data_IF_583550441117
#
_entry.id   IF_583550441117
#
_cell.length_a   1.000
_cell.length_b   1.000
_cell.length_c   1.000
_cell.angle_alpha   90.00
_cell.angle_beta   90.00
_cell.angle_gamma   90.00
#
_symmetry.space_group_name_H-M   'P 1'
#
loop_
_entity.id
_entity.type
_entity.pdbx_description
1 polymer ?
#
# COMPACT_ATOMS: atom_id res chain seq x y z
N UNK A 1 -30.96 -22.49 3.08
CA UNK A 1 -30.46 -22.98 4.01
C UNK A 1 -28.86 -23.39 3.45
N UNK A 2 -28.54 -22.10 2.63
CA UNK A 2 -27.25 -23.09 2.08
C UNK A 2 -26.05 -21.86 3.05
N UNK A 3 -25.46 -23.08 3.74
CA UNK A 3 -24.06 -23.22 4.54
C UNK A 3 -23.34 -22.81 3.80
N UNK A 4 -22.96 -21.12 3.50
CA UNK A 4 -22.29 -20.19 3.49
C UNK A 4 -20.97 -20.87 4.51
N UNK A 5 -20.01 -21.36 4.40
CA UNK A 5 -19.30 -21.71 5.83
C UNK A 5 -18.11 -22.47 5.56
N UNK A 6 -16.97 -22.21 6.37
CA UNK A 6 -15.57 -23.07 6.40
C UNK A 6 -16.40 -24.45 7.17
N UNK A 7 -16.22 -25.53 6.41
CA UNK A 7 -16.57 -26.58 6.76
C UNK A 7 -15.22 -27.30 7.46
N UNK A 8 -15.20 -27.00 8.77
CA UNK A 8 -14.13 -27.38 9.54
C UNK A 8 -13.58 -26.00 10.91
N UNK A 9 -12.46 -26.15 11.36
CA UNK A 9 -12.21 -24.95 12.59
C UNK A 9 -10.78 -25.07 11.96
N UNK A 10 -10.65 -23.14 12.02
CA UNK A 10 -9.85 -22.48 11.68
C UNK A 10 -9.48 -22.12 9.93
N UNK A 11 -8.36 -21.22 10.09
CA UNK A 11 -8.33 -20.62 8.28
C UNK A 11 -7.72 -21.65 7.45
N UNK A 12 -7.26 -22.64 7.74
CA UNK A 12 -7.10 -24.06 6.56
C UNK A 12 -7.83 -25.38 6.55
N UNK A 13 -9.13 -25.27 7.09
CA UNK A 13 -9.92 -26.46 7.00
C UNK A 13 -9.83 -27.60 6.03
N UNK A 14 -9.98 -28.70 6.48
CA UNK A 14 -10.20 -29.68 5.15
C UNK A 14 -10.80 -29.93 4.01
N UNK A 15 -11.71 -28.98 3.80
CA UNK A 15 -12.39 -28.84 2.89
C UNK A 15 -13.01 -27.36 3.25
N UNK A 16 -12.93 -26.82 2.13
CA UNK A 16 -12.98 -25.34 1.84
C UNK A 16 -14.05 -24.76 0.93
N UNK A 17 -15.27 -24.50 0.96
CA UNK A 17 -16.15 -23.64 0.42
C UNK A 17 -16.56 -22.52 0.91
N UNK A 18 -16.73 -21.76 -0.47
CA UNK A 18 -17.39 -20.35 -0.37
C UNK A 18 -17.93 -20.19 -1.55
N UNK A 19 -19.24 -19.04 -0.44
CA UNK A 19 -20.38 -18.81 -1.91
C UNK A 19 -20.57 -17.14 -2.17
N UNK A 20 -20.27 -17.22 -3.23
CA UNK A 20 -20.40 -15.83 -4.10
C UNK A 20 -22.15 -15.59 -4.64
N UNK A 21 -22.54 -14.25 -4.55
CA UNK A 21 -23.06 -13.99 -5.84
C UNK A 21 -22.64 -13.04 -6.79
N UNK A 22 -23.29 -12.56 -7.55
CA UNK A 22 -22.72 -11.66 -8.43
C UNK A 22 -23.58 -10.32 -8.33
N UNK A 23 -23.07 -9.58 -8.42
CA UNK A 23 -23.39 -8.17 -7.62
C UNK A 23 -23.23 -6.97 -9.33
N UNK A 24 -22.86 -7.28 -10.39
CA UNK A 24 -22.43 -6.73 -11.65
C UNK A 24 -22.02 -7.43 -12.65
N UNK A 25 -22.17 -7.30 -13.74
CA UNK A 25 -21.37 -7.52 -14.97
C UNK A 25 -19.93 -6.27 -14.82
N UNK A 26 -18.96 -6.92 -15.61
CA UNK A 26 -18.10 -5.67 -15.56
C UNK A 26 -17.86 -5.37 -17.10
N UNK A 27 -17.54 -4.56 -17.64
CA UNK A 27 -17.29 -3.89 -19.12
C UNK A 27 -16.33 -4.90 -19.69
N UNK A 28 -15.11 -5.33 -19.09
CA UNK A 28 -13.78 -6.31 -20.00
C UNK A 28 -13.31 -6.84 -18.14
N UNK A 29 -12.32 -7.89 -18.53
CA UNK A 29 -11.36 -8.35 -17.60
C UNK A 29 -10.44 -7.23 -17.07
N UNK A 30 -8.52 -7.25 -16.98
CA UNK A 30 -7.52 -6.17 -17.47
C UNK A 30 -7.49 -6.48 -18.63
N UNK A 31 -7.75 -7.27 -19.82
CA UNK A 31 -7.98 -6.65 -21.26
C UNK A 31 -8.99 -6.93 -21.79
N UNK A 32 -9.09 -5.82 -23.16
CA UNK A 32 -10.67 -5.41 -23.34
C UNK A 32 -11.48 -7.07 -23.84
N UNK A 33 -10.46 -8.46 -24.24
CA UNK A 33 -11.04 -9.00 -24.80
C UNK A 33 -11.49 -10.23 -23.59
N UNK A 34 -11.43 -10.05 -22.26
CA UNK A 34 -11.52 -11.11 -21.12
C UNK A 34 -12.73 -10.47 -20.73
N UNK A 35 -13.93 -11.26 -20.40
CA UNK A 35 -15.20 -11.20 -20.11
C UNK A 35 -14.95 -11.33 -18.22
N UNK A 36 -15.67 -10.07 -17.85
CA UNK A 36 -15.83 -10.46 -16.23
C UNK A 36 -16.71 -9.97 -15.32
N UNK A 37 -16.93 -10.32 -14.46
CA UNK A 37 -17.92 -9.79 -13.26
C UNK A 37 -17.35 -9.46 -11.88
N UNK A 38 -17.94 -9.10 -11.02
CA UNK A 38 -17.77 -8.57 -9.69
C UNK A 38 -18.64 -9.52 -8.81
N UNK A 39 -18.68 -10.22 -8.16
CA UNK A 39 -19.16 -10.88 -7.13
C UNK A 39 -18.61 -10.75 -5.47
N UNK A 40 -19.57 -10.91 -4.74
CA UNK A 40 -19.52 -10.44 -3.04
C UNK A 40 -19.97 -12.09 -2.61
N UNK A 41 -19.35 -11.72 -1.35
CA UNK A 41 -19.69 -13.28 -0.73
C UNK A 41 -20.83 -13.15 0.04
N UNK A 42 -21.61 -14.08 0.25
CA UNK A 42 -23.28 -14.43 0.35
C UNK A 42 -22.89 -14.21 1.89
N UNK A 43 -24.46 -13.32 2.55
CA UNK A 43 -24.03 -13.57 3.73
C UNK A 43 -23.10 -12.56 4.54
N UNK A 44 -21.94 -11.90 3.49
CA UNK A 44 -21.18 -11.28 4.37
C UNK A 44 -21.40 -9.52 3.29
N UNK A 45 -21.31 -8.45 4.58
CA UNK A 45 -21.35 -7.14 4.15
C UNK A 45 -19.79 -6.70 4.13
N UNK A 46 -18.68 -6.88 4.03
CA UNK A 46 -17.36 -5.89 4.04
C UNK A 46 -16.70 -6.04 2.75
N UNK A 47 -15.61 -5.19 3.19
CA UNK A 47 -14.99 -4.66 1.96
C UNK A 47 -15.27 -3.98 0.97
N UNK A 48 -14.64 -4.65 -0.36
CA UNK A 48 -15.32 -4.21 -1.63
C UNK A 48 -17.21 -4.75 -2.04
N UNK A 49 -17.03 -5.72 -1.34
CA UNK A 49 -18.49 -6.74 -1.60
C UNK A 49 -19.46 -5.23 -0.23
N UNK A 50 -19.55 -4.81 -0.18
CA UNK A 50 -19.93 -3.49 0.68
C UNK A 50 -19.66 -2.33 -0.07
N UNK A 51 -19.00 -1.95 -0.97
CA UNK A 51 -18.94 -0.62 -1.63
C UNK A 51 -20.30 -0.22 -1.87
N UNK A 52 -20.17 1.54 -1.62
CA UNK A 52 -21.53 2.30 -2.41
C UNK A 52 -20.94 3.54 -3.57
N UNK A 53 -21.39 2.94 -4.65
CA UNK A 53 -21.02 4.08 -5.76
C UNK A 53 -21.99 5.20 -5.54
N UNK A 54 -21.28 6.36 -5.13
CA UNK A 54 -22.21 7.40 -5.10
C UNK A 54 -22.44 8.23 -6.55
N UNK A 55 -21.30 8.47 -7.16
CA UNK A 55 -21.02 9.38 -8.70
C UNK A 55 -20.31 8.39 -9.55
N UNK A 56 -20.07 8.68 -11.00
CA UNK A 56 -19.24 8.66 -12.13
C UNK A 56 -19.76 7.17 -12.59
N UNK A 57 -18.70 6.61 -13.85
CA UNK A 57 -18.68 5.92 -14.32
C UNK A 57 -18.80 4.47 -13.64
N UNK A 58 -19.51 3.19 -14.47
CA UNK A 58 -19.38 1.82 -14.19
C UNK A 58 -17.77 1.34 -13.51
N UNK A 59 -17.67 0.73 -12.27
CA UNK A 59 -16.74 0.60 -11.92
C UNK A 59 -15.69 -0.60 -13.27
N UNK A 60 -14.57 -0.59 -13.41
CA UNK A 60 -13.97 -1.64 -14.10
C UNK A 60 -13.02 -2.92 -13.18
N UNK A 61 -12.76 -4.21 -14.04
CA UNK A 61 -11.95 -4.81 -13.09
C UNK A 61 -10.92 -4.44 -12.29
N UNK A 62 -9.71 -3.72 -13.19
CA UNK A 62 -8.71 -2.72 -12.97
C UNK A 62 -9.22 -1.99 -11.46
N UNK A 63 -10.11 -1.17 -11.92
CA UNK A 63 -10.37 -0.14 -10.43
C UNK A 63 -10.90 -0.82 -9.20
N UNK A 64 -11.50 -1.95 -9.52
CA UNK A 64 -11.95 -2.72 -8.12
C UNK A 64 -10.76 -3.38 -7.97
N UNK A 65 -9.73 -3.91 -8.29
CA UNK A 65 -8.62 -4.29 -7.86
C UNK A 65 -7.19 -3.29 -7.44
N UNK A 66 -7.75 -2.27 -8.04
CA UNK A 66 -6.67 -0.94 -7.59
C UNK A 66 -7.31 -0.35 -6.50
N UNK A 67 -8.49 -0.11 -5.95
CA UNK A 67 -9.01 0.25 -4.67
C UNK A 67 -9.15 -0.89 -3.98
N UNK A 68 -9.00 -1.87 -3.62
CA UNK A 68 -8.38 -2.74 -2.70
C UNK A 68 -7.41 -2.45 -2.26
N UNK A 69 -6.24 -2.49 -2.77
CA UNK A 69 -4.74 -2.09 -2.97
C UNK A 69 -4.84 -0.47 -2.12
N UNK A 70 -5.65 -0.13 -2.33
CA UNK A 70 -5.52 1.48 -1.95
C UNK A 70 -6.18 1.70 -0.68
N UNK A 71 -7.22 0.96 -0.54
CA UNK A 71 -8.29 1.45 0.80
C UNK A 71 -7.30 0.08 1.99
N UNK A 72 -6.83 -0.78 1.71
CA UNK A 72 -6.02 -1.59 2.77
C UNK A 72 -4.66 -0.83 2.91
N UNK A 73 -3.92 0.01 2.32
CA UNK A 73 -3.17 0.57 2.73
C UNK A 73 -3.23 2.08 3.28
N UNK A 74 -4.27 2.65 3.07
CA UNK A 74 -4.76 3.82 3.83
C UNK A 74 -4.89 3.54 5.03
N UNK A 75 -5.25 2.32 5.55
CA UNK A 75 -6.09 1.72 6.74
C UNK A 75 -4.70 1.19 7.95
N UNK A 76 -3.66 1.24 7.01
CA UNK A 76 -2.29 1.32 8.02
C UNK A 76 -2.47 2.71 9.66
N UNK A 77 -2.58 3.71 9.01
CA UNK A 77 -2.83 4.50 9.79
C UNK A 77 -3.95 5.34 10.61
N UNK A 78 -3.73 5.77 11.59
CA UNK A 78 -4.51 6.39 12.42
C UNK A 78 -4.79 7.93 12.57
N UNK A 79 -3.41 8.46 12.23
CA UNK A 79 -3.43 10.21 11.66
C UNK A 79 -4.53 9.95 10.01
N UNK A 80 -4.61 11.58 9.69
CA UNK A 80 -5.54 11.67 8.60
C UNK A 80 -4.24 11.32 7.18
N UNK A 81 -4.72 10.79 6.35
CA UNK A 81 -3.93 9.48 5.65
C UNK A 81 -4.56 9.42 4.04
N UNK A 82 -3.83 9.95 2.86
CA UNK A 82 -4.06 9.60 1.55
C UNK A 82 -2.79 9.09 0.44
N UNK A 83 -3.59 7.55 0.04
CA UNK A 83 -2.82 6.71 -0.68
C UNK A 83 -3.23 6.73 -1.90
N UNK A 84 -2.02 7.29 -3.19
CA UNK A 84 -2.66 7.23 -4.72
C UNK A 84 -1.88 5.80 -5.11
N UNK A 85 -2.81 5.23 -5.50
CA UNK A 85 -2.75 3.82 -6.31
C UNK A 85 -2.52 4.11 -8.11
N UNK A 86 -1.49 3.26 -8.72
CA UNK A 86 -1.68 2.76 -10.09
C UNK A 86 -1.33 1.30 -10.07
N UNK A 87 -1.83 1.03 -10.70
CA UNK A 87 -1.02 -0.59 -11.45
C UNK A 87 -1.06 -1.59 -9.69
N UNK A 88 -1.75 -1.29 -8.64
CA UNK A 88 -1.54 -1.98 -7.45
C UNK A 88 -0.39 -1.32 -6.42
N UNK A 89 0.64 -0.44 -6.84
CA UNK A 89 1.47 -0.14 -6.24
C UNK A 89 1.52 1.18 -5.91
N UNK A 90 1.90 2.05 -4.46
CA UNK A 90 1.58 3.28 -4.29
C UNK A 90 2.29 3.96 -5.46
N UNK A 91 1.30 5.24 -6.11
CA UNK A 91 1.94 6.38 -6.60
C UNK A 91 2.99 7.38 -5.53
N UNK A 92 1.84 7.82 -4.38
CA UNK A 92 2.16 8.14 -3.34
C UNK A 92 1.51 8.09 -2.10
N UNK A 93 1.89 7.99 -0.72
CA UNK A 93 1.22 7.76 0.28
C UNK A 93 1.69 8.98 1.31
N UNK A 94 0.77 9.61 2.34
CA UNK A 94 1.12 10.48 3.42
C UNK A 94 0.50 10.30 4.17
N UNK A 95 0.79 11.29 5.46
CA UNK A 95 -0.11 11.58 6.64
C UNK A 95 0.15 13.05 6.69
N UNK A 96 -0.86 13.77 7.30
CA UNK A 96 -0.77 14.91 8.18
C UNK A 96 -1.60 15.11 8.92
N UNK A 97 -1.44 16.51 9.76
CA UNK A 97 -2.60 17.22 10.75
C UNK A 97 -3.87 17.27 10.03
N UNK A 98 -4.60 17.26 8.57
CA UNK A 98 -5.68 17.66 7.73
C UNK A 98 -6.01 16.64 6.89
N UNK A 99 -6.56 16.48 6.56
CA UNK A 99 -6.95 15.32 4.99
C UNK A 99 -6.50 15.86 3.87
N UNK A 100 -6.76 17.49 3.45
CA UNK A 100 -5.76 18.59 2.42
C UNK A 100 -4.75 17.78 2.35
N UNK A 101 -3.70 18.05 3.37
CA UNK A 101 -2.42 18.69 3.55
C UNK A 101 -1.81 16.52 3.14
N UNK A 102 -2.39 16.12 3.27
CA UNK A 102 -2.09 14.65 3.62
C UNK A 102 -2.36 14.19 2.39
N UNK A 103 -3.21 14.68 1.70
CA UNK A 103 -3.57 14.63 -0.35
C UNK A 103 -2.09 15.05 -0.82
N UNK A 104 -2.59 16.31 -1.08
CA UNK A 104 -1.05 17.20 -1.08
C UNK A 104 0.12 16.75 -0.84
N UNK A 105 0.43 15.89 -0.06
CA UNK A 105 1.67 15.31 0.22
C UNK A 105 1.96 14.37 -0.54
N UNK A 106 0.90 13.17 -0.45
CA UNK A 106 0.79 12.05 -1.45
C UNK A 106 0.62 12.67 -2.97
N UNK A 107 -0.04 13.44 -3.31
CA UNK A 107 0.38 13.65 -4.86
C UNK A 107 1.45 14.52 -5.31
N UNK A 108 2.01 15.03 -4.13
CA UNK A 108 3.55 15.86 -4.35
C UNK A 108 4.70 14.63 -4.45
N UNK A 109 4.49 13.57 -3.89
CA UNK A 109 5.10 12.17 -3.91
C UNK A 109 5.68 12.05 -5.29
N UNK A 110 4.81 11.51 -6.63
CA UNK A 110 4.95 11.24 -7.99
C UNK A 110 3.58 11.72 -8.69
N UNK A 111 3.47 13.65 -8.89
CA UNK A 111 2.37 14.17 -9.72
C UNK A 111 2.48 13.74 -10.89
N UNK A 112 3.25 12.89 -11.70
CA UNK A 112 3.28 12.34 -13.14
C UNK A 112 2.64 11.31 -13.03
N UNK A 113 2.57 10.14 -11.84
CA UNK A 113 2.05 9.01 -11.93
C UNK A 113 0.96 9.07 -11.79
N UNK A 114 0.07 10.00 -10.71
CA UNK A 114 -0.58 10.51 -9.68
C UNK A 114 -1.76 10.50 -10.67
N UNK A 115 -1.77 11.01 -12.26
CA UNK A 115 -2.61 11.55 -13.18
C UNK A 115 -3.35 10.10 -13.74
N UNK A 116 -4.65 10.02 -13.11
CA UNK A 116 -5.44 8.59 -13.66
C UNK A 116 -5.72 7.40 -12.55
N UNK A 117 -4.73 7.83 -11.63
CA UNK A 117 -4.77 7.14 -10.34
C UNK A 117 -6.12 7.20 -9.02
N UNK A 118 -5.95 6.16 -8.63
CA UNK A 118 -6.88 5.90 -7.29
C UNK A 118 -6.53 6.32 -6.10
N UNK A 119 -7.52 7.12 -5.44
CA UNK A 119 -7.29 7.85 -4.10
C UNK A 119 -7.94 7.51 -2.92
N UNK A 120 -7.28 6.86 -1.87
CA UNK A 120 -7.75 5.98 -0.76
C UNK A 120 -7.28 7.34 0.31
N UNK A 121 -8.41 7.20 0.67
CA UNK A 121 -8.61 8.67 1.98
C UNK A 121 -9.37 7.70 3.46
N UNK A 122 -8.64 7.90 4.44
CA UNK A 122 -9.29 7.59 6.07
C UNK A 122 -9.99 8.25 6.79
N UNK A 123 -10.91 9.05 6.11
CA UNK A 123 -11.20 10.43 6.75
C UNK A 123 -12.40 11.05 5.43
N UNK A 124 -13.41 11.27 6.44
CA UNK A 124 -14.05 12.25 5.50
C UNK A 124 -13.53 12.96 4.68
N UNK A 125 -14.41 13.48 3.42
CA UNK A 125 -13.51 14.12 2.45
C UNK A 125 -14.57 16.06 2.43
N UNK A 126 -13.70 16.62 2.72
CA UNK A 126 -14.47 17.88 3.34
C UNK A 126 -14.34 18.56 1.40
N UNK A 127 -14.80 19.73 1.52
CA UNK A 127 -14.85 20.99 0.89
C UNK A 127 -13.46 21.00 -0.19
N UNK A 128 -12.24 21.22 0.64
CA UNK A 128 -10.81 21.90 0.64
C UNK A 128 -10.03 20.90 -0.05
N UNK A 129 -10.19 19.60 0.47
CA UNK A 129 -9.58 18.48 -0.03
C UNK A 129 -10.33 17.86 -1.34
N UNK A 130 -11.62 18.33 -1.54
CA UNK A 130 -12.48 18.17 -2.51
C UNK A 130 -11.91 18.60 -3.95
N UNK A 131 -11.96 20.50 -3.54
CA UNK A 131 -11.01 21.27 -4.57
C UNK A 131 -9.92 20.40 -5.00
N UNK A 132 -8.75 20.33 -4.28
CA UNK A 132 -7.53 20.13 -4.33
C UNK A 132 -7.40 18.80 -5.33
N UNK A 133 -8.47 17.96 -4.91
CA UNK A 133 -8.45 16.74 -6.14
C UNK A 133 -9.35 17.08 -7.18
N UNK A 134 -10.17 18.19 -7.39
CA UNK A 134 -10.74 18.13 -8.45
C UNK A 134 -9.57 18.88 -9.44
N UNK A 135 -8.60 19.08 -9.24
CA UNK A 135 -7.43 19.89 -10.14
C UNK A 135 -6.93 19.16 -10.65
N UNK A 136 -6.79 17.65 -10.77
CA UNK A 136 -6.15 16.78 -11.82
C UNK A 136 -7.06 15.86 -11.94
N UNK A 137 -7.08 14.86 -13.21
CA UNK A 137 -8.03 13.70 -13.31
C UNK A 137 -7.72 12.79 -12.61
N UNK A 138 -8.65 12.39 -11.55
CA UNK A 138 -8.62 10.85 -10.93
C UNK A 138 -9.41 9.87 -11.70
N UNK A 139 -9.04 8.51 -11.65
CA UNK A 139 -10.04 7.13 -11.68
C UNK A 139 -11.38 7.19 -11.00
N UNK A 140 -10.82 7.08 -9.68
CA UNK A 140 -11.52 7.12 -8.47
C UNK A 140 -11.31 7.29 -6.80
N UNK A 141 -12.31 8.37 -5.95
CA UNK A 141 -11.86 8.03 -5.04
C UNK A 141 -12.87 7.87 -3.83
N UNK A 142 -12.29 7.27 -3.08
CA UNK A 142 -12.38 6.43 -2.08
C UNK A 142 -12.10 7.22 -0.67
N UNK A 143 -13.72 7.18 -0.19
CA UNK A 143 -13.26 7.55 1.71
C UNK A 143 -14.60 6.85 2.44
N UNK A 144 -14.59 6.96 3.70
CA UNK A 144 -15.56 6.56 4.62
C UNK A 144 -16.75 7.17 4.53
N UNK A 145 -16.79 8.51 3.81
CA UNK A 145 -17.61 9.81 3.68
C UNK A 145 -17.05 10.52 2.93
N UNK A 146 -18.18 11.43 2.82
CA UNK A 146 -17.58 12.68 1.76
C UNK A 146 -19.26 14.03 2.07
N UNK A 147 -18.68 15.40 2.69
CA UNK A 147 -19.40 15.85 3.34
C UNK A 147 -20.24 16.43 1.58
N UNK A 148 -21.49 17.14 2.15
CA UNK A 148 -22.37 17.84 1.09
C UNK A 148 -21.52 18.51 0.10
N UNK A 149 -20.96 19.45 0.53
CA UNK A 149 -20.19 20.76 -0.62
C UNK A 149 -19.03 19.85 -1.47
N UNK A 150 -18.06 18.66 -0.45
CA UNK A 150 -17.38 17.84 -1.41
C UNK A 150 -17.97 16.86 -2.46
N UNK A 151 -18.87 16.65 -2.27
CA UNK A 151 -19.93 15.99 -3.47
C UNK A 151 -20.30 16.91 -4.69
N UNK A 152 -21.21 17.97 -4.13
CA UNK A 152 -21.15 18.95 -5.18
C UNK A 152 -19.85 19.68 -6.05
N UNK A 153 -18.94 19.71 -5.44
CA UNK A 153 -17.23 19.65 -6.07
C UNK A 153 -16.87 18.71 -6.89
N UNK A 154 -17.02 17.44 -6.88
CA UNK A 154 -16.55 16.29 -7.49
C UNK A 154 -17.37 15.63 -8.32
N UNK A 155 -18.60 15.84 -7.74
CA UNK A 155 -19.92 15.40 -9.11
C UNK A 155 -19.36 16.28 -10.60
N UNK A 156 -19.37 17.46 -10.71
CA UNK A 156 -19.17 18.27 -11.51
C UNK A 156 -18.04 17.70 -12.47
N UNK A 157 -17.16 16.63 -12.13
CA UNK A 157 -16.28 15.75 -12.72
C UNK A 157 -17.15 14.28 -12.96
N UNK A 158 -17.98 14.39 -14.35
CA UNK A 158 -18.65 13.30 -14.72
C UNK A 158 -18.36 11.78 -14.70
N UNK A 159 -16.87 11.86 -14.92
CA UNK A 159 -16.04 10.63 -14.74
C UNK A 159 -15.27 9.90 -14.11
N UNK A 160 -15.16 10.85 -12.81
CA UNK A 160 -14.79 10.92 -11.41
C UNK A 160 -15.72 9.99 -10.73
N UNK A 161 -15.10 8.31 -10.30
CA UNK A 161 -15.99 7.38 -9.73
C UNK A 161 -15.90 7.78 -8.28
N UNK A 162 -16.69 8.08 -7.64
CA UNK A 162 -17.00 8.44 -5.56
C UNK A 162 -17.34 7.26 -5.34
N UNK A 163 -17.05 6.81 -4.19
CA UNK A 163 -16.85 5.22 -3.30
C UNK A 163 -16.68 5.42 -1.95
N UNK A 164 -17.81 5.25 -1.51
CA UNK A 164 -18.04 5.24 0.02
C UNK A 164 -17.70 4.03 0.56
N UNK A 165 -16.89 3.79 1.60
CA UNK A 165 -16.97 2.31 2.33
C UNK A 165 -16.10 2.59 3.81
N UNK A 166 -16.57 1.16 4.51
CA UNK A 166 -16.59 1.25 5.85
C UNK A 166 -14.65 0.88 6.01
N UNK A 167 -14.00 0.92 7.08
CA UNK A 167 -13.02 0.64 7.37
C UNK A 167 -12.76 -0.84 7.15
N UNK A 168 -11.84 -1.47 6.42
CA UNK A 168 -11.37 -3.22 6.34
C UNK A 168 -12.13 -3.68 7.43
N UNK A 169 -12.07 -4.92 8.09
CA UNK A 169 -12.51 -5.80 8.78
C UNK A 169 -10.83 -6.81 8.67
N UNK A 170 -10.28 -6.46 10.16
CA UNK A 170 -9.20 -8.05 9.84
C UNK A 170 -9.55 -9.02 10.03
N UNK A 171 -8.19 -10.14 10.14
CA UNK A 171 -8.45 -11.87 10.18
C UNK A 171 -9.06 -12.01 8.67
N UNK A 172 -8.62 -11.54 7.82
CA UNK A 172 -9.78 -12.08 6.54
C UNK A 172 -8.40 -13.24 6.02
N UNK A 173 -9.10 -13.92 5.21
CA UNK A 173 -8.12 -14.86 4.44
C UNK A 173 -7.81 -14.59 3.15
N UNK A 174 -7.01 -14.84 2.14
CA UNK A 174 -6.62 -14.22 1.25
C UNK A 174 -6.61 -15.35 0.32
N UNK A 175 -7.43 -15.41 -0.99
CA UNK A 175 -7.18 -16.57 -1.48
C UNK A 175 -6.89 -16.27 -3.49
N UNK A 176 -5.78 -17.39 -3.63
CA UNK A 176 -5.37 -17.03 -4.86
C UNK A 176 -5.51 -17.85 -5.84
N UNK A 177 -6.79 -18.14 -7.10
CA UNK A 177 -6.52 -19.14 -7.54
C UNK A 177 -5.37 -19.74 -8.49
N UNK A 178 -5.16 -20.91 -8.52
CA UNK A 178 -3.94 -21.69 -9.25
C UNK A 178 -5.15 -22.69 -10.26
N UNK A 179 -3.61 -22.93 -11.51
CA UNK A 179 -4.92 -24.33 -12.21
C UNK A 179 -4.61 -25.23 -11.42
N UNK A 180 -6.16 -25.83 -11.39
CA UNK A 180 -6.79 -27.06 -10.58
C UNK A 180 -7.17 -26.78 -9.42
N UNK A 181 -7.25 -25.98 -8.87
CA UNK A 181 -7.16 -25.52 -7.30
C UNK A 181 -6.99 -23.93 -6.66
N UNK A 182 -6.73 -23.55 -5.21
CA UNK A 182 -6.60 -22.66 -4.95
C UNK A 182 -5.63 -22.63 -3.62
N UNK A 183 -5.09 -21.68 -3.58
CA UNK A 183 -4.07 -21.10 -2.50
C UNK A 183 -4.40 -20.40 -1.25
N UNK A 184 -4.76 -20.71 -0.22
CA UNK A 184 -5.38 -19.97 0.77
C UNK A 184 -4.69 -19.60 2.17
N UNK A 185 -4.00 -18.37 2.54
CA UNK A 185 -3.95 -17.85 3.41
C UNK A 185 -4.43 -16.73 4.64
N UNK A 186 -3.73 -16.79 5.73
CA UNK A 186 -4.28 -15.62 6.38
C UNK A 186 -3.68 -14.31 5.78
N UNK A 187 -4.17 -13.08 5.94
CA UNK A 187 -3.49 -12.14 6.00
C UNK A 187 -2.47 -11.41 6.28
N UNK A 188 -1.59 -10.42 5.54
CA UNK A 188 -0.48 -9.92 6.46
C UNK A 188 -0.80 -8.75 7.22
N UNK A 189 -1.69 -9.34 8.47
CA UNK A 189 -2.20 -8.51 9.44
C UNK A 189 -1.59 -8.31 10.78
N UNK A 190 -0.58 -8.49 10.86
CA UNK A 190 0.65 -8.70 11.87
C UNK A 190 0.70 -7.68 13.06
N UNK A 191 0.70 -7.54 13.92
CA UNK A 191 0.82 -5.96 14.72
C UNK A 191 2.17 -6.08 15.07
N UNK A 192 2.87 -5.03 14.79
CA UNK A 192 4.34 -4.85 15.07
C UNK A 192 4.42 -3.95 16.00
N UNK A 193 5.44 -4.32 16.34
CA UNK A 193 6.00 -3.30 17.81
C UNK A 193 7.24 -2.82 17.74
N UNK A 194 7.74 -1.78 17.95
CA UNK A 194 8.89 -1.37 17.66
C UNK A 194 9.82 -1.55 18.41
N UNK A 195 9.42 -2.08 19.88
CA UNK A 195 9.80 -3.00 21.06
C UNK A 195 10.61 -4.04 20.95
N UNK A 196 10.04 -4.92 19.65
CA UNK A 196 10.04 -5.80 19.29
C UNK A 196 11.85 -5.88 18.29
N UNK A 197 12.30 -4.76 17.81
CA UNK A 197 12.85 -4.41 16.70
C UNK A 197 14.35 -4.23 17.25
N UNK A 198 15.26 -4.35 16.44
CA UNK A 198 16.50 -4.89 16.79
C UNK A 198 17.63 -3.90 15.97
N UNK A 199 18.34 -2.78 16.51
CA UNK A 199 18.90 -1.89 15.80
C UNK A 199 20.27 -2.61 16.03
N UNK A 200 20.68 -2.94 14.74
CA UNK A 200 22.18 -3.47 14.12
C UNK A 200 23.24 -3.11 14.00
N UNK A 201 23.09 -2.13 13.67
CA UNK A 201 24.27 -0.93 13.96
C UNK A 201 24.89 -0.29 14.92
N UNK A 202 26.04 0.40 14.54
CA UNK A 202 26.74 1.00 15.65
C UNK A 202 25.93 2.45 15.59
N UNK A 203 25.30 3.20 14.61
CA UNK A 203 24.45 4.59 14.44
C UNK A 203 23.11 4.15 14.74
N UNK A 204 22.46 5.21 15.84
CA UNK A 204 21.21 4.77 16.13
C UNK A 204 20.50 5.66 15.72
N UNK A 205 18.92 4.66 15.14
CA UNK A 205 17.81 6.39 14.43
C UNK A 205 17.84 7.15 15.85
N UNK A 206 17.21 8.55 15.52
CA UNK A 206 16.73 9.63 16.31
C UNK A 206 15.21 9.44 15.82
N UNK A 207 14.51 10.16 16.74
CA UNK A 207 13.12 9.78 16.91
C UNK A 207 12.57 10.21 15.68
N UNK A 208 13.24 11.38 14.70
CA UNK A 208 12.47 11.37 13.28
C UNK A 208 12.98 10.71 12.17
N UNK A 209 14.17 10.13 12.46
CA UNK A 209 14.28 8.29 11.99
C UNK A 209 13.65 7.56 11.94
N UNK A 210 13.11 7.10 13.81
CA UNK A 210 12.11 6.00 13.66
C UNK A 210 10.54 6.11 13.25
N UNK A 211 10.24 7.38 13.06
CA UNK A 211 9.00 7.41 12.87
C UNK A 211 8.73 7.80 11.11
N UNK A 212 10.31 8.11 10.76
CA UNK A 212 10.03 8.06 8.81
C UNK A 212 10.23 6.19 8.80
N UNK A 213 10.94 5.75 9.21
CA UNK A 213 10.63 3.92 9.27
C UNK A 213 9.70 3.13 9.70
N UNK A 214 9.33 3.37 11.03
CA UNK A 214 7.77 3.01 10.62
C UNK A 214 6.74 3.15 9.99
N UNK A 215 6.43 4.80 9.36
CA UNK A 215 6.05 5.00 8.51
C UNK A 215 6.23 4.37 7.15
N UNK A 216 7.84 4.24 6.61
CA UNK A 216 8.63 3.02 5.44
C UNK A 216 7.35 1.76 5.40
N UNK A 217 8.05 1.39 6.65
CA UNK A 217 7.84 -0.11 7.27
C UNK A 217 6.00 -0.12 6.74
N UNK A 218 5.41 0.30 7.25
CA UNK A 218 3.74 0.46 7.24
C UNK A 218 2.89 -0.19 5.50
N UNK A 219 4.35 0.80 5.00
CA UNK A 219 3.64 1.38 3.21
C UNK A 219 4.72 0.24 2.69
N UNK A 220 5.83 -0.92 2.99
CA UNK A 220 6.79 -1.23 2.04
C UNK A 220 5.87 -2.56 2.08
N UNK A 221 5.01 -2.88 2.98
CA UNK A 221 4.42 -4.52 2.65
C UNK A 221 3.17 -4.32 1.91
N UNK A 222 3.11 -3.26 1.00
CA UNK A 222 1.87 -3.09 0.24
C UNK A 222 2.57 -2.79 -1.23
N UNK A 223 3.63 -3.02 -1.85
CA UNK A 223 4.47 -2.81 -2.60
C UNK A 223 4.89 -4.14 -2.99
N UNK A 224 4.63 -4.52 -4.69
CA UNK A 224 4.95 -5.81 -5.16
C UNK A 224 6.31 -6.09 -4.80
N UNK A 225 6.98 -7.32 -4.25
CA UNK A 225 8.15 -7.43 -4.35
C UNK A 225 9.04 -7.84 -5.53
N UNK A 226 10.18 -7.96 -5.58
CA UNK A 226 10.90 -7.09 -4.73
C UNK A 226 10.71 -5.69 -4.16
N UNK A 227 10.60 -5.34 -3.22
CA UNK A 227 9.90 -3.51 -3.06
C UNK A 227 10.93 -3.32 -1.91
N UNK A 228 11.24 -2.00 -2.52
CA UNK A 228 12.13 -0.98 -1.95
C UNK A 228 11.43 0.58 -1.92
N UNK A 229 11.00 0.90 -0.87
CA UNK A 229 10.19 1.90 -0.22
C UNK A 229 11.24 3.44 0.26
N UNK A 230 11.45 4.57 -0.59
CA UNK A 230 12.14 6.03 0.57
C UNK A 230 11.33 6.33 0.85
N UNK A 231 11.04 6.72 2.21
CA UNK A 231 10.60 8.08 2.40
C UNK A 231 11.04 9.11 3.97
N UNK A 232 10.30 10.40 3.88
CA UNK A 232 10.79 10.81 5.16
C UNK A 232 9.15 10.26 5.96
N UNK A 233 9.18 10.92 7.49
CA UNK A 233 8.40 10.90 8.33
C UNK A 233 6.76 11.12 8.07
N UNK A 234 6.77 11.73 6.64
CA UNK A 234 5.23 12.05 6.19
C UNK A 234 4.97 11.71 5.13
N UNK A 235 5.44 11.33 4.34
CA UNK A 235 5.22 11.10 2.90
C UNK A 235 6.64 10.15 1.95
N UNK A 236 6.13 9.13 1.32
CA UNK A 236 6.67 8.30 0.28
C UNK A 236 7.61 9.09 -0.74
N UNK A 237 9.15 8.99 -1.53
CA UNK A 237 9.79 9.66 -1.96
C UNK A 237 9.91 9.17 -2.98
N UNK A 238 10.25 7.54 -2.81
CA UNK A 238 10.52 7.22 -3.97
C UNK A 238 9.96 5.34 -4.33
N UNK A 239 9.52 4.48 -4.99
CA UNK A 239 9.27 3.50 -4.60
C UNK A 239 9.65 2.07 -5.87
N UNK A 240 10.63 1.26 -5.46
CA UNK A 240 10.91 -0.11 -6.21
C UNK A 240 9.86 -1.30 -6.08
N UNK A 241 8.96 -1.13 -6.92
CA UNK A 241 8.01 -1.87 -7.38
C UNK A 241 8.85 -3.47 -7.99
N UNK A 242 8.56 -4.75 -7.93
CA UNK A 242 7.96 -5.67 -8.96
C UNK A 242 9.17 -6.33 -9.43
N UNK A 243 10.59 -6.15 -8.93
CA UNK A 243 11.38 -5.88 -9.58
C UNK A 243 12.28 -7.58 -9.09
N UNK A 244 12.77 -8.24 -9.64
CA UNK A 244 13.36 -9.66 -9.76
C UNK A 244 14.64 -9.55 -8.66
N UNK A 245 15.41 -8.61 -8.73
CA UNK A 245 16.83 -8.34 -7.79
C UNK A 245 16.14 -7.05 -7.08
N UNK A 246 16.86 -7.33 -5.62
CA UNK A 246 16.57 -6.00 -4.31
C UNK A 246 17.48 -4.44 -5.05
N UNK A 247 18.46 -4.55 -5.28
CA UNK A 247 19.07 -3.88 -6.07
C UNK A 247 18.95 -3.13 -6.73
N UNK A 248 18.23 -3.67 -8.08
CA UNK A 248 17.76 -3.22 -8.86
C UNK A 248 16.11 -2.14 -8.54
N UNK A 249 15.35 -2.94 -7.38
CA UNK A 249 14.08 -2.03 -7.16
C UNK A 249 14.73 -0.89 -5.90
N UNK A 250 16.25 -0.69 -5.32
CA UNK A 250 16.25 -0.03 -4.79
C UNK A 250 17.03 1.44 -5.68
N UNK A 251 17.48 1.15 -6.54
CA UNK A 251 18.01 2.25 -7.81
C UNK A 251 16.50 2.99 -8.01
N UNK A 252 15.64 2.25 -8.68
CA UNK A 252 14.39 2.81 -9.11
C UNK A 252 13.68 3.87 -7.90
N UNK A 253 13.72 3.06 -6.44
CA UNK A 253 13.40 4.16 -5.67
C UNK A 253 14.16 4.95 -5.42
N UNK A 254 15.34 5.17 -5.39
CA UNK A 254 16.49 6.18 -4.92
C UNK A 254 16.43 7.16 -6.63
N UNK A 255 16.41 7.06 -7.25
CA UNK A 255 16.11 7.71 -8.67
C UNK A 255 15.18 8.29 -8.11
N UNK A 256 13.60 7.87 -8.24
CA UNK A 256 12.41 8.26 -8.26
C UNK A 256 12.93 9.57 -7.07
N UNK A 257 13.37 9.27 -5.71
CA UNK A 257 13.38 10.01 -4.50
C UNK A 257 14.64 11.24 -5.27
N UNK A 258 15.64 10.83 -5.88
CA UNK A 258 16.44 12.17 -6.23
C UNK A 258 16.78 12.63 -5.12
N UNK A 259 17.46 14.19 -5.13
CA UNK A 259 17.95 14.78 -3.75
C UNK A 259 17.24 14.28 -2.68
N UNK A 260 15.55 14.35 -2.68
CA UNK A 260 14.87 14.19 -1.46
C UNK A 260 15.22 13.12 -1.18
N UNK A 261 16.36 12.32 -1.12
CA UNK A 261 16.80 10.70 -0.79
C UNK A 261 17.85 11.06 0.27
N UNK A 262 18.68 12.80 0.29
CA UNK A 262 19.41 12.72 1.14
C UNK A 262 18.54 12.73 2.83
N UNK A 263 19.17 12.08 4.12
CA UNK A 263 18.19 12.39 5.15
C UNK A 263 17.52 11.43 5.13
N UNK A 264 16.74 10.67 4.10
CA UNK A 264 15.84 10.23 4.05
C UNK A 264 16.01 8.78 4.72
N UNK A 265 14.58 7.86 4.64
CA UNK A 265 15.18 5.93 5.42
C UNK A 265 14.58 5.53 4.21
N UNK A 266 15.18 4.13 4.25
CA UNK A 266 14.63 2.95 3.32
C UNK A 266 14.32 1.39 3.79
N UNK A 267 12.96 1.43 3.59
CA UNK A 267 12.33 -0.02 4.04
C UNK A 267 12.45 -1.22 2.97
N UNK A 268 12.82 -2.40 2.74
CA UNK A 268 12.86 -3.34 2.26
C UNK A 268 11.63 -4.30 2.54
N UNK A 269 10.88 -4.81 2.08
CA UNK A 269 10.06 -6.17 2.04
C UNK A 269 10.70 -7.31 2.96
N UNK A 270 11.87 -7.25 2.46
CA UNK A 270 12.64 -8.71 2.85
C UNK A 270 14.24 -8.09 2.58
N UNK A 271 14.79 -8.76 3.31
CA UNK A 271 16.17 -8.89 3.84
C UNK A 271 17.51 -8.79 2.71
N UNK A 272 18.74 -8.44 2.94
CA UNK A 272 19.37 -8.00 1.76
C UNK A 272 20.27 -9.64 1.38
N UNK A 273 20.41 -9.57 0.27
CA UNK A 273 20.81 -10.85 -0.21
C UNK A 273 22.66 -10.56 -0.28
N UNK A 274 23.12 -9.46 -0.37
CA UNK A 274 24.65 -8.74 -0.12
C UNK A 274 24.26 -7.32 0.83
N UNK A 275 25.61 -6.66 0.51
CA UNK A 275 25.50 -5.53 0.87
C UNK A 275 25.52 -4.24 -0.12
N UNK A 276 25.56 -4.93 -1.17
CA UNK A 276 25.44 -3.72 -2.79
C UNK A 276 24.20 -2.98 -2.57
N UNK A 277 22.56 -3.25 -1.89
CA UNK A 277 22.04 -2.18 -1.87
C UNK A 277 22.08 -1.09 -0.71
N UNK A 278 22.68 -1.57 0.29
CA UNK A 278 23.49 -0.42 1.38
C UNK A 278 23.74 0.23 0.45
N UNK A 279 25.55 0.07 -0.02
CA UNK A 279 26.34 0.37 -0.40
C UNK A 279 25.84 1.83 -1.27
N UNK A 280 24.45 1.15 -2.28
CA UNK A 280 23.68 2.11 -3.02
C UNK A 280 23.28 3.48 -2.90
N UNK A 281 22.42 2.86 -0.88
CA UNK A 281 21.83 3.67 -0.76
C UNK A 281 22.91 4.74 -0.02
N UNK A 282 23.56 4.38 0.66
CA UNK A 282 24.28 5.36 1.17
C UNK A 282 25.18 6.49 0.17
N UNK A 283 25.49 6.01 -1.57
CA UNK A 283 25.69 6.65 -2.32
C UNK A 283 24.52 7.63 -2.62
N UNK A 284 23.35 7.70 -1.92
CA UNK A 284 22.30 9.06 -2.15
C UNK A 284 22.32 9.12 -0.85
N UNK A 285 22.88 9.31 0.13
CA UNK A 285 22.72 9.76 1.34
C UNK A 285 21.41 9.33 2.23
N UNK A 286 21.42 8.12 2.32
CA UNK A 286 20.16 7.52 2.94
C UNK A 286 20.58 7.21 4.44
N UNK A 287 19.57 7.73 5.65
CA UNK A 287 19.90 7.91 6.51
C UNK A 287 19.89 7.00 7.74
N UNK A 288 19.00 6.47 7.63
CA UNK A 288 18.88 4.71 8.32
C UNK A 288 17.73 3.99 7.24
N UNK A 289 17.88 2.66 7.93
CA UNK A 289 17.49 1.35 6.91
C UNK A 289 16.69 0.70 8.04
N UNK A 290 15.40 0.32 7.25
CA UNK A 290 14.38 -0.92 7.96
C UNK A 290 14.37 -1.79 7.06
N UNK A 291 14.35 -2.96 7.44
CA UNK A 291 14.54 -4.88 6.82
C UNK A 291 14.61 -5.48 7.88
N UNK A 292 13.98 -7.02 7.39
CA UNK A 292 13.46 -8.26 8.21
C UNK A 292 14.85 -8.51 8.89
N UNK A 293 15.54 -8.46 8.11
CA UNK A 293 17.21 -9.77 8.40
C UNK A 293 17.23 -11.14 8.19
N UNK A 294 17.97 -11.98 8.93
CA UNK A 294 18.08 -13.19 8.31
C UNK A 294 18.65 -13.94 7.49
N UNK A 295 19.66 -13.04 6.43
CA UNK A 295 20.16 -13.31 5.55
C UNK A 295 21.32 -13.85 6.18
N UNK A 296 22.04 -15.12 5.44
CA UNK A 296 23.64 -15.58 5.80
C UNK A 296 24.14 -14.69 5.51
N UNK A 297 24.45 -13.21 4.85
CA UNK A 297 25.26 -12.44 4.61
C UNK A 297 24.66 -10.93 5.46
N UNK A 298 23.99 -11.10 6.54
CA UNK A 298 23.63 -9.86 7.36
C UNK A 298 24.59 -9.33 7.38
N UNK A 299 25.58 -9.92 7.75
CA UNK A 299 27.08 -9.03 8.36
C UNK A 299 27.67 -7.99 7.40
N UNK A 300 27.89 -8.11 6.02
CA UNK A 300 28.31 -7.34 5.09
C UNK A 300 27.50 -6.37 4.90
N UNK A 301 25.97 -6.62 5.16
CA UNK A 301 24.81 -5.65 4.70
C UNK A 301 25.50 -4.45 6.21
N UNK A 302 25.58 -5.21 7.38
CA UNK A 302 25.50 -4.67 8.56
C UNK A 302 27.13 -3.40 8.78
N UNK A 303 28.10 -4.34 8.03
CA UNK A 303 29.70 -3.19 8.02
C UNK A 303 29.47 -2.01 6.88
N UNK A 304 28.33 -2.78 5.84
CA UNK A 304 28.58 -1.21 4.86
C UNK A 304 27.57 -0.01 5.57
N UNK A 305 26.62 -0.69 6.34
CA UNK A 305 25.54 0.48 7.11
C UNK A 305 26.85 1.01 8.18
N UNK A 306 27.25 0.17 8.84
CA UNK A 306 28.76 1.00 10.00
C UNK A 306 29.96 1.53 9.17
N UNK A 307 30.13 1.10 8.00
CA UNK A 307 31.15 2.11 7.16
C UNK A 307 30.46 3.40 6.73
N UNK A 308 29.01 3.24 6.13
CA UNK A 308 28.27 5.15 5.79
C UNK A 308 27.78 5.54 6.94
N UNK A 309 27.61 5.22 8.18
CA UNK A 309 27.31 6.11 9.18
C UNK A 309 25.59 5.73 9.26
N UNK A 310 25.35 4.58 8.31
CA UNK A 310 23.64 4.31 8.66
C UNK A 310 23.31 3.72 9.34
N UNK A 311 22.00 4.03 10.08
CA UNK A 311 21.17 3.08 11.58
C UNK A 311 20.76 2.19 10.35
N UNK A 312 20.81 1.02 10.91
CA UNK A 312 20.01 -0.13 10.21
C UNK A 312 18.80 -1.03 11.29
N UNK A 313 18.10 -1.37 11.36
CA UNK A 313 16.80 -1.74 11.42
C UNK A 313 16.61 -3.28 11.25
N UNK A 314 16.48 -4.26 12.48
CA UNK A 314 16.05 -5.66 11.67
C UNK A 314 14.40 -5.90 12.66
N UNK A 315 13.61 -6.21 11.85
CA UNK A 315 12.71 -6.70 12.34
C UNK A 315 12.06 -8.07 12.41
N UNK A 316 12.64 -8.85 11.79
CA UNK A 316 12.26 -10.29 12.05
C UNK A 316 11.51 -10.61 11.44
N UNK A 317 10.62 -9.64 10.85
CA UNK A 317 9.33 -10.10 10.03
C UNK A 317 9.20 -9.45 8.44
N UNK A 318 9.22 -10.55 7.07
CA UNK A 318 9.17 -10.22 6.20
C UNK A 318 7.74 -10.16 5.56
N UNK A 319 7.81 -9.26 4.36
CA UNK A 319 6.16 -9.00 3.79
C UNK A 319 6.09 -8.79 2.48
N UNK A 320 6.23 -10.26 1.88
CA UNK A 320 6.75 -10.35 0.82
C UNK A 320 4.52 -10.48 0.14
N UNK A 321 4.52 -9.30 -1.09
CA UNK A 321 3.65 -9.58 -1.77
C UNK A 321 3.72 -9.66 -3.41
N UNK A 322 3.10 -10.89 -4.08
CA UNK A 322 3.29 -11.15 -5.24
C UNK A 322 1.56 -11.00 -5.99
#
# INVERSE_FOLDING_TARGET
>A
NYMSGVIGEGPTPPEYLSAYEKVMDLRYGENPHQKAAFYKEIGKAHGMGALKQLHGKELSYNNIVDMEAAWNMVWEFTDPAACIIKHTNPCGAATASTLHDAYVNAYEADSVSAFGGIVALNREVDADTAEEMSKIFLEVIMAPAFTKEALDILEAKKNIRLIELSKPESGQVTVKKVSGGMLVQTEDDIVEDRANYKVVTKAQPTEEQWKALEFAWKLVKHVKSNAILISNEKRTLGVGAGQMNRVGSAKIALEQAGEAAKGAVLASDAFFPFGDTVETAAKHGIAAIIQPGGSIRDEESIKAADEAGIAMVFTGIRHFKH
#
